data_IF_210534689774
#
_entry.id   IF_210534689774
#
_cell.length_a   1.000
_cell.length_b   1.000
_cell.length_c   1.000
_cell.angle_alpha   90.00
_cell.angle_beta   90.00
_cell.angle_gamma   90.00
#
_symmetry.space_group_name_H-M   'P 1'
#
loop_
_entity.id
_entity.type
_entity.pdbx_description
1 polymer ?
#
# COMPACT_ATOMS: atom_id res chain seq x y z
N UNK A 1 -32.67 21.84 14.85
CA UNK A 1 -31.72 21.93 16.43
C UNK A 1 -30.25 21.59 16.12
N UNK A 2 -29.34 22.20 16.64
CA UNK A 2 -28.09 22.21 15.84
C UNK A 2 -27.88 21.12 16.89
N UNK A 3 -26.31 20.10 16.81
CA UNK A 3 -26.49 18.97 17.47
C UNK A 3 -25.22 19.60 18.43
N UNK A 4 -25.59 19.14 19.67
CA UNK A 4 -24.46 19.42 20.82
C UNK A 4 -22.88 18.69 20.38
N UNK A 5 -22.59 17.89 19.37
CA UNK A 5 -21.51 17.49 19.31
C UNK A 5 -20.49 18.05 18.87
N UNK A 6 -19.15 17.61 18.69
CA UNK A 6 -18.15 18.20 18.59
C UNK A 6 -18.16 18.56 16.88
N UNK A 7 -17.85 19.31 15.99
CA UNK A 7 -17.74 19.58 14.28
C UNK A 7 -17.07 18.68 13.74
N UNK A 8 -16.69 17.75 14.41
CA UNK A 8 -16.19 16.09 13.92
C UNK A 8 -16.91 15.40 14.16
N UNK A 9 -17.97 15.35 14.56
CA UNK A 9 -18.92 14.37 15.71
C UNK A 9 -18.58 13.44 14.02
N UNK A 10 -19.96 14.22 13.14
CA UNK A 10 -20.60 13.77 11.95
C UNK A 10 -19.53 12.71 11.20
N UNK A 11 -18.20 13.13 10.72
CA UNK A 11 -17.14 12.87 10.02
C UNK A 11 -16.74 11.15 10.83
N UNK A 12 -16.49 11.51 12.45
CA UNK A 12 -16.30 10.05 13.00
C UNK A 12 -17.40 9.29 12.91
N UNK A 13 -18.64 9.57 13.02
CA UNK A 13 -19.33 8.31 12.43
C UNK A 13 -19.69 8.04 11.20
N UNK A 14 -18.96 9.06 10.11
CA UNK A 14 -19.21 8.60 8.83
C UNK A 14 -17.88 7.45 8.56
N UNK A 15 -16.89 7.61 9.47
CA UNK A 15 -15.63 6.72 9.24
C UNK A 15 -15.79 5.59 9.78
N UNK A 16 -16.62 5.53 10.83
CA UNK A 16 -17.61 4.24 11.72
C UNK A 16 -18.21 3.44 10.74
N UNK A 17 -18.64 4.35 10.20
CA UNK A 17 -19.96 3.58 9.03
C UNK A 17 -19.06 3.17 7.46
N UNK A 18 -17.85 3.35 7.40
CA UNK A 18 -17.28 3.28 6.32
C UNK A 18 -16.17 1.92 7.07
N UNK A 19 -15.94 1.71 7.94
CA UNK A 19 -14.69 1.02 8.50
C UNK A 19 -14.46 -0.21 8.28
N UNK A 20 -15.92 -0.79 8.20
CA UNK A 20 -16.20 -2.13 7.44
C UNK A 20 -16.28 -2.09 5.69
N UNK A 21 -16.18 -1.47 5.33
CA UNK A 21 -16.22 -1.62 3.81
C UNK A 21 -14.94 -1.97 3.11
N UNK A 22 -14.81 -2.98 2.56
CA UNK A 22 -13.99 -4.04 1.82
C UNK A 22 -12.66 -2.60 0.78
N UNK A 23 -11.51 -2.73 1.44
CA UNK A 23 -10.59 -1.69 0.62
C UNK A 23 -9.56 -2.55 -0.60
N UNK A 24 -9.04 -2.24 -1.56
CA UNK A 24 -8.23 -3.49 -1.75
C UNK A 24 -6.87 -3.31 -1.51
N UNK A 25 -6.34 -3.75 -0.83
CA UNK A 25 -4.52 -3.55 -0.45
C UNK A 25 -3.75 -4.29 -1.33
N UNK A 26 -2.40 -3.75 -1.85
CA UNK A 26 -1.27 -4.27 -2.74
C UNK A 26 -0.39 -3.98 -2.13
N UNK A 27 0.62 -5.03 -1.74
CA UNK A 27 1.66 -4.96 -1.43
C UNK A 27 2.87 -4.94 -2.42
N UNK A 28 3.44 -3.85 -2.36
CA UNK A 28 4.68 -3.69 -3.97
C UNK A 28 5.97 -4.15 -4.00
N UNK A 29 6.63 -4.86 -3.86
CA UNK A 29 7.50 -5.78 -4.13
C UNK A 29 8.92 -5.20 -4.41
N UNK A 30 8.43 -4.58 -6.02
CA UNK A 30 9.24 -4.29 -6.88
C UNK A 30 9.05 -4.14 -8.24
N UNK A 31 9.28 -3.09 -9.12
CA UNK A 31 9.03 -3.01 -10.43
C UNK A 31 10.00 -3.01 -11.24
N UNK A 32 9.94 -3.01 -12.37
CA UNK A 32 10.58 -3.25 -13.34
C UNK A 32 10.30 -3.14 -14.95
N UNK A 33 10.94 -2.15 -15.69
CA UNK A 33 10.60 -1.59 -17.06
C UNK A 33 11.08 -2.41 -17.92
N UNK A 34 10.33 -3.22 -18.41
CA UNK A 34 10.80 -4.00 -19.78
C UNK A 34 10.65 -3.59 -21.24
N UNK A 35 11.28 -4.41 -21.97
CA UNK A 35 10.74 -3.93 -23.57
C UNK A 35 9.70 -5.21 -24.14
N UNK A 36 8.99 -4.62 -24.84
CA UNK A 36 8.25 -5.49 -25.29
C UNK A 36 8.60 -7.18 -26.01
N UNK A 37 9.12 -6.20 -26.98
CA UNK A 37 10.22 -8.02 -27.32
C UNK A 37 10.55 -9.19 -26.58
N UNK A 38 11.17 -8.26 -25.08
CA UNK A 38 11.55 -9.61 -23.83
C UNK A 38 10.24 -9.81 -23.55
N UNK A 39 9.01 -9.33 -23.54
CA UNK A 39 7.83 -10.14 -22.80
C UNK A 39 7.24 -10.94 -23.66
N UNK A 40 7.41 -10.85 -25.25
CA UNK A 40 7.28 -11.81 -25.91
C UNK A 40 7.66 -13.31 -26.12
N UNK A 41 9.13 -12.82 -26.03
CA UNK A 41 9.90 -14.30 -25.40
C UNK A 41 10.10 -14.97 -24.46
N UNK A 42 8.77 -14.44 -23.05
CA UNK A 42 8.63 -15.32 -21.79
C UNK A 42 8.18 -16.84 -22.57
N UNK A 43 8.81 -17.64 -21.82
CA UNK A 43 8.30 -19.47 -21.58
C UNK A 43 7.88 -19.76 -20.52
N UNK A 44 7.35 -20.81 -20.55
CA UNK A 44 7.06 -21.78 -18.70
C UNK A 44 8.22 -21.69 -18.62
N UNK A 45 8.60 -21.34 -17.33
CA UNK A 45 9.93 -21.59 -15.91
C UNK A 45 10.71 -20.40 -16.63
N UNK A 46 10.35 -18.98 -17.78
CA UNK A 46 10.81 -18.06 -17.51
C UNK A 46 11.16 -16.97 -16.05
N UNK A 47 12.56 -17.15 -15.83
CA UNK A 47 12.63 -16.02 -14.38
C UNK A 47 12.53 -15.01 -14.70
N UNK A 48 11.91 -13.89 -13.76
CA UNK A 48 12.42 -12.83 -14.30
C UNK A 48 12.89 -12.33 -12.75
N UNK A 49 14.09 -11.50 -12.82
CA UNK A 49 14.56 -10.95 -11.67
C UNK A 49 14.23 -9.48 -11.55
N UNK A 50 14.26 -8.59 -10.69
CA UNK A 50 14.02 -7.20 -9.95
C UNK A 50 15.36 -6.65 -9.32
N UNK A 51 15.68 -5.41 -9.93
CA UNK A 51 16.54 -4.77 -9.24
C UNK A 51 16.56 -3.97 -7.41
N UNK A 52 15.47 -5.25 -7.00
CA UNK A 52 15.67 -4.77 -5.21
C UNK A 52 16.33 -5.16 -4.68
N UNK A 53 16.95 -4.64 -3.37
CA UNK A 53 17.69 -4.81 -2.62
C UNK A 53 17.24 -6.00 -1.55
N UNK A 54 17.65 -6.93 -0.49
CA UNK A 54 17.15 -7.74 0.02
C UNK A 54 16.93 -6.61 1.37
N UNK A 55 15.70 -6.62 2.10
CA UNK A 55 16.10 -5.86 3.06
C UNK A 55 15.60 -4.26 3.16
N UNK A 56 14.86 -4.11 1.59
CA UNK A 56 14.53 -2.74 1.69
C UNK A 56 13.09 -2.93 2.05
N UNK A 57 12.30 -2.37 2.35
CA UNK A 57 11.28 -1.44 2.43
C UNK A 57 10.15 -1.76 1.43
N UNK A 58 8.68 -2.35 1.50
CA UNK A 58 8.05 -2.29 0.84
C UNK A 58 6.76 -1.52 0.62
N UNK A 59 6.45 -0.98 -0.22
CA UNK A 59 5.24 -0.18 -0.27
C UNK A 59 4.08 -0.80 -0.06
N UNK A 60 3.49 -0.42 0.50
CA UNK A 60 1.68 -1.10 0.72
C UNK A 60 0.89 0.30 0.92
N UNK A 61 0.05 0.00 -0.70
CA UNK A 61 -1.08 0.92 -0.93
C UNK A 61 -2.37 0.63 -0.67
N UNK A 62 -3.29 1.42 -0.62
CA UNK A 62 -4.92 1.53 -0.61
C UNK A 62 -5.37 2.24 -2.05
N UNK A 63 -5.78 1.76 -3.10
CA UNK A 63 -5.98 2.60 -3.86
C UNK A 63 -5.36 3.45 -4.27
N UNK A 64 -4.68 2.67 -4.48
CA UNK A 64 -3.37 3.01 -5.58
C UNK A 64 -2.32 4.74 -5.00
N UNK A 65 -2.49 4.83 -3.80
CA UNK A 65 -1.62 5.21 -2.34
C UNK A 65 -0.98 4.93 -1.71
N UNK A 66 -0.24 5.44 -1.37
CA UNK A 66 1.25 4.81 -0.11
C UNK A 66 0.11 4.97 0.88
N UNK A 67 0.36 3.95 1.89
CA UNK A 67 -0.07 4.22 3.29
C UNK A 67 0.91 3.78 4.34
N UNK A 68 1.95 2.91 3.66
CA UNK A 68 2.75 2.34 4.89
C UNK A 68 3.84 1.98 3.83
N UNK A 69 4.53 1.63 4.66
CA UNK A 69 5.86 0.64 4.22
C UNK A 69 6.03 -0.08 5.50
N UNK A 70 7.00 -1.67 4.47
CA UNK A 70 7.22 -2.45 5.97
C UNK A 70 7.81 -3.12 5.25
N UNK A 71 8.56 -4.55 6.01
CA UNK A 71 9.27 -5.80 4.94
C UNK A 71 8.24 -7.16 5.37
N UNK A 72 8.91 -7.85 4.10
CA UNK A 72 8.29 -8.64 3.96
C UNK A 72 8.79 -10.01 4.91
N UNK A 73 7.74 -10.58 5.61
CA UNK A 73 8.02 -11.84 6.71
C UNK A 73 7.32 -13.10 5.99
N UNK A 74 8.02 -14.04 6.34
CA UNK A 74 7.33 -15.46 6.38
C UNK A 74 6.95 -15.61 7.63
N UNK A 75 5.52 -16.27 7.96
CA UNK A 75 4.83 -16.67 9.11
C UNK A 75 4.54 -17.70 9.00
N UNK A 76 4.82 -18.91 9.50
CA UNK A 76 3.18 -20.59 9.15
C UNK A 76 3.22 -20.31 7.80
N UNK A 77 4.40 -20.25 6.92
CA UNK A 77 4.15 -20.45 5.62
C UNK A 77 2.77 -19.70 5.29
N UNK A 78 2.62 -18.13 5.16
CA UNK A 78 2.37 -17.31 5.01
C UNK A 78 2.92 -16.11 5.00
N UNK A 79 2.86 -15.08 3.67
CA UNK A 79 3.73 -14.19 3.42
C UNK A 79 3.12 -13.04 4.43
N UNK A 80 3.51 -12.39 5.26
CA UNK A 80 3.35 -11.03 5.88
C UNK A 80 4.16 -10.12 5.71
N UNK A 81 3.81 -8.66 6.15
CA UNK A 81 4.02 -7.59 5.75
C UNK A 81 4.61 -6.82 7.65
N UNK A 82 5.13 -6.89 7.83
CA UNK A 82 5.75 -6.02 9.40
C UNK A 82 5.84 -4.42 8.95
N UNK A 83 4.67 -3.56 9.19
CA UNK A 83 5.07 -2.70 9.06
C UNK A 83 5.71 -1.55 10.15
N UNK A 84 6.60 -0.89 9.34
CA UNK A 84 7.85 0.22 9.63
C UNK A 84 7.40 1.13 10.00
N UNK A 85 6.69 1.88 8.79
CA UNK A 85 6.40 3.29 8.54
C UNK A 85 4.90 3.30 8.32
N UNK A 86 4.10 4.53 8.67
CA UNK A 86 2.67 4.72 8.21
C UNK A 86 2.50 6.14 7.71
N UNK A 87 2.19 5.95 6.42
CA UNK A 87 1.97 7.54 5.89
C UNK A 87 0.81 7.59 5.59
N UNK A 88 -0.09 8.89 6.87
CA UNK A 88 -1.18 9.41 6.68
C UNK A 88 -1.06 10.28 5.67
N UNK A 89 -2.50 10.37 4.15
CA UNK A 89 -2.88 11.31 3.60
C UNK A 89 -2.53 12.52 4.08
N UNK A 90 -3.37 12.61 5.27
CA UNK A 90 -3.01 14.42 5.67
C UNK A 90 -2.30 14.68 6.03
N UNK A 91 -1.27 13.73 6.01
CA UNK A 91 0.42 14.78 6.09
C UNK A 91 1.45 14.77 4.68
N UNK A 92 0.10 14.03 3.65
CA UNK A 92 1.23 14.35 2.60
C UNK A 92 0.73 15.62 2.38
N UNK A 93 0.33 16.55 2.43
CA UNK A 93 -0.17 17.67 1.26
C UNK A 93 0.98 18.49 1.20
N UNK A 94 1.41 18.21 2.68
CA UNK A 94 1.75 18.84 2.78
C UNK A 94 3.10 18.97 1.94
N UNK A 95 3.19 17.55 1.73
CA UNK A 95 3.98 17.20 1.04
C UNK A 95 4.16 17.24 -0.16
N UNK A 96 3.66 17.44 -0.22
CA UNK A 96 3.27 16.52 -1.54
C UNK A 96 3.63 17.63 -3.09
N UNK A 97 4.06 17.88 -2.24
CA UNK A 97 4.49 18.42 -2.78
C UNK A 97 4.83 18.84 -3.11
N UNK A 98 5.02 18.87 -3.10
CA UNK A 98 5.23 19.63 -3.05
C UNK A 98 5.80 20.03 -3.25
#
# INVERSE_FOLDING_TARGET
>A
MPSNDPPNAELGRTIDFLSDVPQRLVVEISRKRLALREILNWRKETVLSFPKLIGEPVEIFIDNQVIARGEVVVINDHYGVRISEITHPTDKPSQSRI
#
